data_IF_173140775380
#
_entry.id   IF_173140775380
#
_cell.length_a   1.000
_cell.length_b   1.000
_cell.length_c   1.000
_cell.angle_alpha   90.00
_cell.angle_beta   90.00
_cell.angle_gamma   90.00
#
_symmetry.space_group_name_H-M   'P 1'
#
loop_
_entity.id
_entity.type
_entity.pdbx_description
1 polymer ?
#
# COMPACT_ATOMS: atom_id res chain seq x y z
N UNK A 1 4.68 -1.15 52.72
CA UNK A 1 3.87 0.07 52.01
C UNK A 1 3.16 -0.62 51.41
N UNK A 2 1.88 -0.62 52.04
CA UNK A 2 0.53 -0.79 51.45
C UNK A 2 -0.06 -0.04 50.41
N UNK A 3 -0.64 0.10 49.13
CA UNK A 3 -1.62 0.85 48.61
C UNK A 3 -2.61 0.00 48.28
N UNK A 4 -3.85 1.06 48.39
CA UNK A 4 -5.30 0.78 48.60
C UNK A 4 -5.89 0.33 46.90
N UNK A 5 -6.85 -0.63 46.91
CA UNK A 5 -7.57 -0.96 45.99
C UNK A 5 -9.07 0.16 45.67
N UNK A 6 -8.88 1.28 44.29
CA UNK A 6 -10.11 1.79 44.08
C UNK A 6 -11.04 0.71 42.86
N UNK A 7 -12.28 0.54 43.41
CA UNK A 7 -13.55 0.09 42.78
C UNK A 7 -14.23 0.90 42.20
N UNK A 8 -14.23 1.36 40.97
CA UNK A 8 -15.48 2.21 40.64
C UNK A 8 -15.89 1.43 39.83
N UNK A 9 -17.89 1.93 40.24
CA UNK A 9 -18.62 1.33 39.81
C UNK A 9 -19.08 1.51 38.24
N UNK A 10 -20.13 0.60 38.39
CA UNK A 10 -21.06 0.97 36.68
C UNK A 10 -21.97 1.90 36.89
N UNK A 11 -22.19 2.03 35.83
CA UNK A 11 -23.45 3.62 35.37
C UNK A 11 -24.16 2.82 34.26
N UNK A 12 -25.47 2.19 34.29
CA UNK A 12 -26.64 1.52 33.37
C UNK A 12 -26.90 2.81 33.24
N UNK A 13 -27.64 3.41 31.89
CA UNK A 13 -28.61 4.39 31.81
C UNK A 13 -29.41 3.96 30.57
N UNK A 14 -30.62 3.94 30.53
CA UNK A 14 -31.99 3.27 29.98
C UNK A 14 -32.47 4.84 29.39
N UNK A 15 -33.22 3.72 28.32
CA UNK A 15 -34.48 4.25 27.07
C UNK A 15 -34.46 5.63 26.80
N UNK A 16 -35.10 6.20 25.93
CA UNK A 16 -36.06 7.05 25.56
C UNK A 16 -36.24 6.17 24.14
N UNK A 17 -37.94 6.05 24.14
CA UNK A 17 -39.21 5.87 23.26
C UNK A 17 -39.70 6.93 22.42
N UNK A 18 -40.64 6.56 21.76
CA UNK A 18 -41.34 8.08 21.13
C UNK A 18 -40.64 8.65 19.92
N UNK A 19 -41.23 8.56 18.38
CA UNK A 19 -42.42 8.49 17.80
C UNK A 19 -42.48 8.28 16.65
N UNK A 20 -43.28 7.63 16.07
CA UNK A 20 -43.96 6.87 14.75
C UNK A 20 -44.81 8.55 14.27
N UNK A 21 -44.59 9.06 13.30
CA UNK A 21 -45.08 10.07 12.51
C UNK A 21 -45.41 9.53 11.16
N UNK A 22 -46.67 8.61 10.94
CA UNK A 22 -47.69 8.69 10.04
C UNK A 22 -48.00 9.48 9.32
N UNK A 23 -47.80 10.45 8.95
CA UNK A 23 -48.77 11.16 7.62
C UNK A 23 -48.39 11.77 6.23
N UNK A 24 -48.57 10.73 5.22
CA UNK A 24 -49.21 12.11 4.23
C UNK A 24 -49.41 11.45 2.45
N UNK A 25 -50.38 11.35 2.52
CA UNK A 25 -50.83 10.18 1.24
C UNK A 25 -50.10 10.96 -0.41
N UNK A 26 -49.93 10.07 -1.57
CA UNK A 26 -49.45 10.17 -2.62
C UNK A 26 -50.06 11.44 -3.81
N UNK A 27 -48.50 11.88 -4.71
CA UNK A 27 -49.71 12.56 -5.70
C UNK A 27 -48.87 11.49 -6.65
N UNK A 28 -49.16 11.25 -7.41
CA UNK A 28 -49.15 10.68 -8.83
C UNK A 28 -48.84 12.16 -9.55
N UNK A 29 -47.26 11.92 -9.92
CA UNK A 29 -46.36 12.32 -11.17
C UNK A 29 -45.77 11.43 -11.82
N UNK A 30 -46.23 11.32 -12.59
CA UNK A 30 -46.02 10.57 -13.91
C UNK A 30 -44.79 11.34 -14.54
N UNK A 31 -42.97 11.45 -14.20
CA UNK A 31 -42.13 11.83 -14.82
C UNK A 31 -41.92 10.97 -16.33
N UNK A 32 -41.95 11.30 -17.18
CA UNK A 32 -41.42 10.17 -18.33
C UNK A 32 -39.68 10.92 -18.51
N UNK A 33 -38.96 9.98 -17.65
CA UNK A 33 -37.48 9.90 -17.74
C UNK A 33 -36.76 9.14 -19.13
N UNK A 34 -36.52 10.12 -20.06
CA UNK A 34 -35.85 9.29 -21.49
C UNK A 34 -34.88 9.23 -20.81
N UNK A 35 -34.28 7.46 -20.54
CA UNK A 35 -33.11 7.66 -20.05
C UNK A 35 -32.61 7.21 -22.05
N UNK A 36 -31.37 8.57 -22.29
CA UNK A 36 -30.34 8.04 -23.22
C UNK A 36 -29.14 7.39 -22.56
N UNK A 37 -29.52 5.94 -23.02
CA UNK A 37 -28.16 4.70 -22.77
C UNK A 37 -27.34 5.54 -23.63
N UNK A 38 -26.94 6.34 -23.32
CA UNK A 38 -24.97 6.97 -24.03
C UNK A 38 -24.41 6.21 -23.90
N UNK A 39 -23.97 4.59 -24.83
CA UNK A 39 -22.89 4.30 -23.99
C UNK A 39 -21.51 5.29 -24.09
N UNK A 40 -20.95 5.48 -22.72
CA UNK A 40 -19.74 6.40 -22.84
C UNK A 40 -19.39 5.08 -22.35
N UNK A 41 -18.60 4.27 -23.33
CA UNK A 41 -17.07 3.69 -23.48
C UNK A 41 -16.38 4.76 -22.94
N UNK A 42 -16.08 5.00 -21.68
CA UNK A 42 -14.99 5.07 -20.67
C UNK A 42 -14.18 4.33 -21.04
N UNK A 43 -13.02 4.76 -21.80
CA UNK A 43 -11.56 4.08 -22.30
C UNK A 43 -10.84 4.22 -21.17
N UNK A 44 -10.36 2.80 -20.25
CA UNK A 44 -9.22 2.96 -19.76
C UNK A 44 -8.35 2.47 -20.20
N UNK A 45 -7.76 2.85 -21.42
CA UNK A 45 -6.34 2.74 -21.83
C UNK A 45 -5.56 2.31 -20.55
N UNK A 46 -5.29 1.28 -19.51
CA UNK A 46 -4.68 1.07 -19.18
C UNK A 46 -3.07 0.74 -20.36
N UNK A 47 -2.38 2.36 -19.44
CA UNK A 47 -0.65 2.19 -19.73
C UNK A 47 0.02 0.87 -19.55
N UNK A 48 -0.18 -0.14 -20.01
CA UNK A 48 0.69 -1.13 -20.04
C UNK A 48 1.99 -0.47 -20.00
N UNK A 49 2.89 0.60 -20.05
CA UNK A 49 4.16 0.44 -19.57
C UNK A 49 4.71 -1.15 -19.18
N UNK A 50 5.81 -0.61 -20.62
CA UNK A 50 6.99 -1.67 -20.07
C UNK A 50 7.46 -1.59 -18.49
N UNK A 51 7.03 -2.89 -17.62
CA UNK A 51 8.11 -2.26 -16.00
C UNK A 51 9.37 -1.18 -15.63
N UNK A 52 8.99 -0.28 -14.76
CA UNK A 52 10.57 0.22 -14.85
C UNK A 52 11.09 -0.70 -14.09
N UNK A 53 12.11 -0.54 -14.17
CA UNK A 53 13.66 -0.90 -13.66
C UNK A 53 14.43 -0.41 -13.39
N UNK A 54 15.12 -0.48 -11.78
CA UNK A 54 16.34 -0.10 -10.96
C UNK A 54 17.83 -1.37 -10.85
N UNK A 55 18.12 -0.84 -11.59
CA UNK A 55 19.49 -1.83 -10.76
C UNK A 55 20.41 -1.16 -9.76
N UNK A 56 20.94 -2.07 -9.51
CA UNK A 56 21.77 -1.14 -8.02
C UNK A 56 23.15 -2.61 -7.75
N UNK A 57 23.81 -2.93 -6.75
CA UNK A 57 25.02 -3.96 -6.13
C UNK A 57 24.41 -4.07 -4.27
N UNK A 58 24.91 -5.73 -4.27
CA UNK A 58 25.32 -6.51 -2.67
C UNK A 58 25.90 -6.70 -2.68
N UNK A 59 26.71 -6.98 -1.97
CA UNK A 59 28.43 -7.40 -1.76
C UNK A 59 28.99 -7.28 -2.84
N UNK A 60 29.25 -6.49 -4.14
CA UNK A 60 29.54 -6.81 -5.02
C UNK A 60 28.94 -7.75 -6.17
N UNK A 61 27.44 -8.22 -6.48
CA UNK A 61 26.45 -8.38 -6.94
C UNK A 61 25.62 -7.88 -7.23
N UNK A 62 25.11 -7.96 -8.62
CA UNK A 62 24.09 -7.62 -9.40
C UNK A 62 22.38 -7.79 -8.48
N UNK A 63 21.90 -6.19 -8.44
CA UNK A 63 20.22 -6.71 -7.72
C UNK A 63 19.33 -5.47 -8.75
N UNK A 64 18.31 -5.59 -8.75
CA UNK A 64 17.20 -5.12 -9.45
C UNK A 64 16.23 -5.20 -8.94
N UNK A 65 15.69 -3.85 -8.48
CA UNK A 65 13.98 -3.66 -8.49
C UNK A 65 13.31 -3.21 -10.05
N UNK A 66 11.81 -4.16 -9.68
CA UNK A 66 11.40 -3.88 -10.53
C UNK A 66 9.92 -2.86 -10.14
N UNK A 67 9.08 -1.99 -11.18
CA UNK A 67 8.22 -1.35 -11.00
C UNK A 67 7.33 -1.86 -11.73
N UNK A 68 6.42 -2.16 -11.18
CA UNK A 68 5.17 -3.31 -12.41
C UNK A 68 3.97 -2.30 -12.37
N UNK A 69 3.78 -1.18 -11.40
CA UNK A 69 2.31 -0.25 -11.26
C UNK A 69 2.80 0.55 -10.09
N UNK A 70 2.58 1.99 -10.30
CA UNK A 70 2.79 3.11 -8.83
C UNK A 70 1.45 3.88 -9.53
N UNK A 71 0.68 4.29 -8.37
CA UNK A 71 -0.78 4.85 -8.27
C UNK A 71 -0.58 5.72 -7.01
N UNK A 72 -0.92 6.71 -6.93
CA UNK A 72 -1.66 7.75 -6.10
C UNK A 72 -3.17 7.92 -6.32
N UNK A 73 -3.76 7.68 -5.46
CA UNK A 73 -5.22 7.59 -5.31
C UNK A 73 -5.78 7.87 -3.56
N UNK A 74 -6.53 8.97 -3.79
CA UNK A 74 -7.08 9.93 -2.60
C UNK A 74 -5.85 9.94 -1.28
N UNK A 75 -4.82 10.83 -1.99
CA UNK A 75 -4.10 10.52 -0.94
C UNK A 75 -2.98 9.74 -0.50
N UNK A 76 -3.34 8.13 -0.91
CA UNK A 76 -2.64 6.55 -0.74
C UNK A 76 -1.87 6.90 -2.18
N UNK A 77 -0.57 6.95 -1.59
CA UNK A 77 0.49 6.31 -2.78
C UNK A 77 1.12 4.66 -2.59
N UNK A 78 0.53 4.28 -3.58
CA UNK A 78 1.17 2.80 -4.06
C UNK A 78 1.85 2.33 -4.68
N UNK A 79 3.04 1.58 -4.71
CA UNK A 79 3.58 1.27 -5.40
C UNK A 79 3.81 -0.64 -5.41
N UNK A 80 3.44 -1.11 -6.64
CA UNK A 80 3.46 -3.02 -6.86
C UNK A 80 4.90 -2.70 -7.17
N UNK A 81 6.45 -3.65 -6.65
CA UNK A 81 7.28 -4.09 -7.31
C UNK A 81 7.61 -5.43 -6.84
N UNK A 82 8.74 -6.10 -7.64
CA UNK A 82 9.25 -6.98 -6.90
C UNK A 82 10.98 -6.69 -7.00
N UNK A 83 11.61 -7.81 -6.68
CA UNK A 83 12.92 -7.63 -6.52
C UNK A 83 13.85 -8.76 -6.94
N UNK A 84 14.76 -9.01 -7.77
CA UNK A 84 15.95 -9.88 -8.42
C UNK A 84 16.43 -10.86 -7.36
N UNK A 85 16.19 -10.67 -6.21
CA UNK A 85 16.63 -11.84 -5.07
C UNK A 85 15.53 -12.75 -4.58
N UNK A 86 15.84 -13.62 -5.24
CA UNK A 86 15.24 -15.10 -5.06
C UNK A 86 16.24 -15.80 -4.61
N UNK A 87 16.20 -17.00 -3.74
CA UNK A 87 16.51 -18.26 -2.79
C UNK A 87 15.77 -18.69 -3.22
N UNK A 88 16.23 -20.05 -3.88
CA UNK A 88 15.96 -21.17 -4.49
C UNK A 88 14.81 -21.62 -5.07
N UNK A 89 14.76 -20.65 -5.66
CA UNK A 89 13.08 -19.78 -6.43
C UNK A 89 11.77 -19.34 -5.63
N UNK A 90 12.35 -18.99 -4.35
CA UNK A 90 11.59 -18.59 -3.27
C UNK A 90 11.91 -17.02 -3.69
N UNK A 91 10.65 -15.46 -3.90
CA UNK A 91 11.23 -14.57 -3.29
C UNK A 91 10.27 -13.77 -2.31
N UNK A 92 9.86 -12.77 -2.35
CA UNK A 92 8.06 -11.99 -1.77
C UNK A 92 7.49 -12.50 -2.92
N UNK A 93 7.91 -12.33 -4.35
CA UNK A 93 6.71 -11.80 -5.47
C UNK A 93 6.47 -10.65 -5.72
N UNK A 94 5.28 -9.92 -6.02
CA UNK A 94 4.74 -8.90 -6.08
C UNK A 94 4.29 -8.30 -4.79
N UNK A 95 4.83 -7.46 -4.22
CA UNK A 95 4.24 -6.60 -3.18
C UNK A 95 3.87 -5.31 -3.48
N UNK A 96 2.95 -4.93 -2.30
CA UNK A 96 2.84 -3.49 -2.56
C UNK A 96 2.99 -2.99 -1.65
N UNK A 97 3.89 -1.64 -1.96
CA UNK A 97 4.52 -0.67 -0.90
C UNK A 97 4.17 0.02 -0.62
N UNK A 98 3.64 1.22 0.76
CA UNK A 98 2.92 2.24 0.93
C UNK A 98 4.38 3.43 1.80
N UNK A 99 3.86 4.30 1.88
CA UNK A 99 4.93 4.87 2.68
C UNK A 99 4.82 4.69 4.14
N UNK A 100 5.81 4.50 4.94
CA UNK A 100 5.96 4.94 6.30
C UNK A 100 5.84 5.86 7.15
N UNK A 101 4.56 5.95 7.76
CA UNK A 101 4.49 6.71 8.51
C UNK A 101 5.03 7.61 9.50
N UNK A 102 6.36 6.52 9.90
CA UNK A 102 6.99 7.09 11.17
C UNK A 102 8.42 8.00 10.11
N UNK A 103 8.81 7.53 8.43
CA UNK A 103 10.12 8.12 8.15
C UNK A 103 9.71 9.24 7.48
N UNK A 104 8.36 10.12 7.68
CA UNK A 104 8.17 11.29 6.97
C UNK A 104 8.10 11.27 5.98
N UNK A 105 8.10 10.02 4.69
CA UNK A 105 7.84 9.69 3.10
C UNK A 105 8.97 9.48 2.96
N UNK A 106 9.96 9.31 3.57
CA UNK A 106 11.30 8.97 2.75
C UNK A 106 11.25 7.23 2.46
N UNK A 107 10.12 6.60 3.08
CA UNK A 107 10.34 5.23 2.76
C UNK A 107 9.07 4.41 2.73
N UNK A 108 9.34 4.00 1.42
CA UNK A 108 8.08 2.76 1.08
C UNK A 108 8.26 1.53 1.96
N UNK A 109 7.40 0.95 2.41
CA UNK A 109 7.40 -0.28 3.05
C UNK A 109 6.16 -1.05 2.98
N UNK A 110 6.95 -2.67 2.79
CA UNK A 110 5.79 -3.46 3.03
C UNK A 110 5.65 -4.52 3.92
N UNK A 111 5.01 -5.04 4.60
CA UNK A 111 5.55 -5.94 6.00
C UNK A 111 4.68 -7.34 6.09
N UNK A 112 5.07 -8.39 6.35
CA UNK A 112 3.71 -9.45 5.99
C UNK A 112 3.54 -9.01 8.15
N UNK A 113 2.30 -9.19 7.80
CA UNK A 113 1.67 -8.72 9.45
C UNK A 113 2.17 -10.48 10.27
N UNK A 114 2.47 -11.84 10.06
CA UNK A 114 2.59 -12.51 10.50
C UNK A 114 4.06 -13.17 11.03
N UNK A 115 4.60 -13.24 9.53
CA UNK A 115 6.21 -13.71 9.35
C UNK A 115 7.17 -12.57 9.60
N UNK A 116 7.17 -11.69 9.75
CA UNK A 116 7.92 -10.29 9.54
C UNK A 116 8.83 -10.24 8.22
N UNK A 117 8.47 -10.65 7.54
CA UNK A 117 8.88 -10.59 6.04
C UNK A 117 8.91 -8.85 5.98
N UNK A 118 9.82 -8.27 5.25
CA UNK A 118 9.55 -7.01 4.65
C UNK A 118 10.44 -6.29 3.51
N UNK A 119 9.65 -5.43 2.71
CA UNK A 119 10.92 -5.02 1.75
C UNK A 119 10.57 -3.30 2.34
N UNK A 120 11.81 -2.68 2.17
CA UNK A 120 11.74 -0.98 2.52
C UNK A 120 12.76 -0.66 1.31
N UNK A 121 12.21 0.33 0.38
CA UNK A 121 12.92 1.07 -0.69
C UNK A 121 12.95 2.80 0.34
N UNK A 122 14.60 3.07 -0.21
CA UNK A 122 14.76 4.45 0.44
C UNK A 122 14.90 5.23 -0.61
N UNK A 123 13.62 6.42 -0.48
CA UNK A 123 13.58 7.33 -1.51
C UNK A 123 14.99 8.39 -1.44
N UNK A 124 15.31 8.93 -2.50
CA UNK A 124 16.30 10.22 -2.39
C UNK A 124 15.88 11.40 -1.56
N UNK A 125 14.54 11.61 -2.03
CA UNK A 125 14.16 12.72 -0.93
C UNK A 125 12.88 12.34 -0.81
N UNK A 126 12.49 13.50 0.34
CA UNK A 126 11.15 13.23 1.01
C UNK A 126 10.21 13.29 0.38
N UNK A 127 10.06 14.73 -0.97
CA UNK A 127 8.84 14.92 -1.37
C UNK A 127 8.82 13.91 -2.95
N UNK A 128 9.71 12.73 -3.05
CA UNK A 128 9.42 11.89 -4.34
C UNK A 128 8.70 10.68 -4.30
N UNK A 129 7.87 10.15 -5.26
CA UNK A 129 7.58 8.78 -5.68
C UNK A 129 8.90 8.20 -5.87
N UNK A 130 8.52 7.30 -6.56
CA UNK A 130 9.35 5.82 -6.73
C UNK A 130 10.76 6.35 -8.24
N UNK A 131 10.76 7.31 -8.64
CA UNK A 131 11.17 7.83 -9.42
C UNK A 131 13.24 7.54 -9.46
N UNK A 132 13.67 7.48 -8.20
CA UNK A 132 15.10 7.20 -8.27
C UNK A 132 15.28 6.88 -6.90
N UNK A 133 15.29 5.55 -6.64
CA UNK A 133 15.72 4.89 -5.49
C UNK A 133 16.93 5.39 -5.33
N UNK A 134 17.26 5.65 -3.83
CA UNK A 134 18.93 5.32 -3.12
C UNK A 134 19.03 3.91 -3.06
N UNK A 135 18.36 3.15 -2.68
CA UNK A 135 18.55 1.52 -2.00
C UNK A 135 17.37 0.74 -1.50
N UNK A 136 17.19 -0.11 -1.47
CA UNK A 136 16.42 -1.13 -0.91
C UNK A 136 16.39 -2.46 -0.16
N UNK A 137 16.22 -2.67 1.15
CA UNK A 137 16.10 -3.88 1.98
C UNK A 137 15.26 -4.32 1.94
N UNK A 138 15.71 -5.91 1.80
CA UNK A 138 15.34 -6.72 1.86
C UNK A 138 15.14 -8.44 2.74
N UNK A 139 14.06 -8.53 3.78
CA UNK A 139 14.23 -9.84 4.33
C UNK A 139 12.87 -10.58 4.53
N UNK A 140 13.55 -11.74 3.91
CA UNK A 140 12.52 -12.61 3.51
C UNK A 140 12.31 -14.25 4.47
N UNK A 141 11.10 -15.05 4.52
CA UNK A 141 11.06 -15.84 5.53
C UNK A 141 11.33 -17.08 4.51
N UNK A 142 12.15 -18.16 4.63
CA UNK A 142 12.80 -19.60 4.30
C UNK A 142 12.79 -20.60 5.01
N UNK A 143 11.89 -21.77 5.04
CA UNK A 143 11.54 -22.42 6.01
C UNK A 143 11.49 -22.17 7.37
N UNK A 144 12.42 -22.13 8.14
CA UNK A 144 12.62 -21.70 9.37
C UNK A 144 13.50 -20.28 10.28
N UNK A 145 13.63 -19.92 8.83
CA UNK A 145 15.20 -19.07 9.19
C UNK A 145 14.62 -17.75 8.12
N UNK A 146 15.36 -16.33 8.79
CA UNK A 146 14.94 -15.03 8.08
C UNK A 146 16.49 -14.86 6.72
N UNK A 147 16.42 -14.50 5.67
CA UNK A 147 17.26 -13.94 4.92
C UNK A 147 17.06 -12.64 4.69
N UNK A 148 18.14 -11.41 4.71
CA UNK A 148 18.52 -10.49 4.62
C UNK A 148 19.20 -10.00 3.07
N UNK A 149 19.09 -9.11 2.62
CA UNK A 149 19.65 -8.27 1.46
C UNK A 149 19.63 -7.08 1.46
N UNK A 150 20.26 -6.55 0.69
CA UNK A 150 20.37 -5.13 0.80
C UNK A 150 20.94 -4.49 -0.22
N UNK A 151 20.07 -4.03 -1.30
CA UNK A 151 20.89 -3.44 -2.83
C UNK A 151 21.00 -2.04 -2.52
N UNK A 152 21.98 -1.65 -2.90
CA UNK A 152 22.71 -0.34 -2.68
C UNK A 152 22.65 0.17 -4.33
N UNK A 153 22.83 1.94 -4.28
CA UNK A 153 23.54 2.19 -5.55
C UNK A 153 22.41 2.16 -6.76
N UNK A 154 20.69 2.32 -6.40
CA UNK A 154 20.17 2.36 -7.79
C UNK A 154 20.28 3.12 -8.78
N UNK A 155 20.07 2.70 -9.93
CA UNK A 155 20.44 3.60 -11.04
C UNK A 155 18.96 3.22 -11.76
N UNK A 156 18.65 3.94 -12.42
CA UNK A 156 17.26 3.88 -14.11
C UNK A 156 17.77 3.25 -14.99
N UNK A 157 17.26 1.93 -15.13
CA UNK A 157 17.54 1.23 -16.40
C UNK A 157 17.92 2.09 -18.03
N UNK A 158 18.61 2.35 -18.78
CA UNK A 158 18.15 3.34 -19.65
C UNK A 158 18.27 4.41 -19.71
N UNK A 159 19.10 4.75 -18.42
CA UNK A 159 19.61 6.31 -18.25
C UNK A 159 21.71 5.94 -18.96
N UNK A 160 21.53 5.97 -20.21
CA UNK A 160 23.06 6.53 -20.72
C UNK A 160 22.14 7.94 -21.38
#
# INVERSE_FOLDING_TARGET
MKFDRIKRKRGLAKRGHEDLNLNQSPRKEQVLVLLIIGSFLWGTTASAGAPAMFQGTDKGRPCSLYVHREQEQAGVYEVEVSTSYEHNGQGLGKIVLTFDPNSGGKILQWQDPKTKEFLKVVLKNESESLSEPSGFRLKWMHFDHLHDATCSELKPTGAE
#
